data_IF_848340955438
#
_entry.id   IF_848340955438
#
_cell.length_a   1.000
_cell.length_b   1.000
_cell.length_c   1.000
_cell.angle_alpha   90.00
_cell.angle_beta   90.00
_cell.angle_gamma   90.00
#
_symmetry.space_group_name_H-M   'P 1'
#
loop_
_entity.id
_entity.type
_entity.pdbx_description
1 polymer ?
#
# COMPACT_ATOMS: atom_id res chain seq x y z
N UNK A 1 5.34 10.27 -38.18
CA UNK A 1 6.22 9.70 -36.73
C UNK A 1 6.15 10.54 -35.53
N UNK A 2 6.59 11.66 -35.84
CA UNK A 2 6.35 12.85 -35.14
C UNK A 2 4.92 12.74 -34.00
N UNK A 3 3.57 12.67 -34.83
CA UNK A 3 2.51 12.84 -34.40
C UNK A 3 2.18 11.07 -33.91
N UNK A 4 2.79 10.39 -33.75
CA UNK A 4 2.68 8.95 -33.26
C UNK A 4 3.31 8.73 -32.24
N UNK A 5 4.42 9.62 -32.06
CA UNK A 5 5.45 9.81 -30.74
C UNK A 5 4.65 10.82 -29.50
N UNK A 6 4.16 11.44 -30.15
CA UNK A 6 3.62 12.63 -29.31
C UNK A 6 2.26 11.93 -28.65
N UNK A 7 1.49 11.64 -29.44
CA UNK A 7 0.42 10.71 -29.23
C UNK A 7 0.61 9.70 -28.10
N UNK A 8 1.70 8.61 -28.02
CA UNK A 8 2.22 7.78 -27.30
C UNK A 8 2.80 8.72 -25.45
N UNK A 9 3.28 10.03 -25.96
CA UNK A 9 3.74 10.21 -24.87
C UNK A 9 2.58 10.81 -23.73
N UNK A 10 1.50 11.40 -24.10
CA UNK A 10 0.08 12.06 -24.13
C UNK A 10 -0.76 10.92 -23.38
N UNK A 11 -0.85 9.44 -23.92
CA UNK A 11 -1.14 8.63 -23.25
C UNK A 11 -0.56 8.36 -22.03
N UNK A 12 0.70 7.86 -22.35
CA UNK A 12 1.57 7.80 -21.02
C UNK A 12 1.22 8.54 -19.97
N UNK A 13 1.76 9.95 -20.36
CA UNK A 13 1.11 11.05 -18.95
C UNK A 13 -0.27 11.33 -18.56
N UNK A 14 -0.96 11.11 -19.57
CA UNK A 14 -2.17 10.46 -19.01
C UNK A 14 -2.83 9.47 -17.94
N UNK A 15 -2.02 8.41 -18.34
CA UNK A 15 -1.69 6.97 -17.64
C UNK A 15 -1.04 6.97 -16.03
N UNK A 16 -0.23 8.19 -16.46
CA UNK A 16 0.83 8.57 -14.72
C UNK A 16 -0.32 9.40 -13.83
N UNK A 17 -0.67 10.23 -14.72
CA UNK A 17 -1.69 11.43 -13.46
C UNK A 17 -2.91 10.42 -13.34
N UNK A 18 -3.71 9.54 -14.12
CA UNK A 18 -4.89 8.76 -13.38
C UNK A 18 -4.36 7.72 -12.38
N UNK A 19 -3.13 6.83 -12.46
CA UNK A 19 -2.05 6.24 -11.91
C UNK A 19 -2.38 6.76 -10.27
N UNK A 20 -2.82 8.12 -9.84
CA UNK A 20 -2.66 8.88 -8.63
C UNK A 20 -3.94 9.02 -8.34
N UNK A 21 -5.04 8.11 -8.80
CA UNK A 21 -6.18 7.98 -8.07
C UNK A 21 -6.16 7.83 -6.60
N UNK A 22 -7.36 8.64 -5.90
CA UNK A 22 -7.80 7.85 -4.94
C UNK A 22 -9.84 7.81 -4.56
N UNK A 23 -9.76 6.91 -4.87
CA UNK A 23 -11.08 6.46 -4.85
C UNK A 23 -11.95 6.99 -3.70
N UNK A 24 -12.97 7.22 -2.69
CA UNK A 24 -13.59 7.17 -1.53
C UNK A 24 -13.71 5.61 -1.61
N UNK A 25 -13.45 4.97 -0.25
CA UNK A 25 -13.91 3.50 0.15
C UNK A 25 -14.88 3.64 1.10
N UNK A 26 -15.82 2.54 0.73
CA UNK A 26 -16.88 1.83 2.24
C UNK A 26 -16.36 1.07 3.27
N UNK A 27 -15.86 1.79 4.50
CA UNK A 27 -15.00 1.40 5.55
C UNK A 27 -16.10 0.37 6.47
N UNK A 28 -16.13 -0.71 6.63
CA UNK A 28 -16.80 -1.53 7.84
C UNK A 28 -16.50 -0.96 8.96
N UNK A 29 -17.78 -1.21 10.15
CA UNK A 29 -17.60 -0.58 11.37
C UNK A 29 -16.75 -1.07 12.58
N UNK A 30 -16.22 -2.27 11.86
CA UNK A 30 -16.13 -2.93 12.87
C UNK A 30 -14.63 -4.82 12.42
N UNK A 31 -13.77 -4.28 12.90
CA UNK A 31 -12.18 -5.60 12.39
C UNK A 31 -11.16 -4.20 11.54
N UNK A 32 -10.78 -5.83 10.73
CA UNK A 32 -9.30 -5.38 10.39
C UNK A 32 -9.74 -5.24 8.57
N UNK A 33 -9.09 -4.02 8.11
CA UNK A 33 -9.37 -3.77 6.53
C UNK A 33 -8.01 -4.12 5.50
N UNK A 34 -8.27 -4.30 4.51
CA UNK A 34 -6.93 -4.33 3.43
C UNK A 34 -6.30 -2.69 3.85
N UNK A 35 -5.15 -2.96 3.85
CA UNK A 35 -3.76 -0.98 4.03
C UNK A 35 -4.21 -0.72 2.48
N UNK A 36 -4.16 -1.36 1.18
CA UNK A 36 -3.91 -1.24 -0.04
C UNK A 36 -5.03 -2.30 -1.30
N UNK A 37 -5.10 -1.57 -1.86
CA UNK A 37 -5.60 -2.42 -3.54
C UNK A 37 -3.99 -3.51 -3.95
N UNK A 38 -4.76 -4.60 -4.04
CA UNK A 38 -3.42 -5.88 -4.97
C UNK A 38 -4.04 -6.82 -4.44
N UNK A 39 -3.55 -7.77 -5.00
CA UNK A 39 -3.56 -9.32 -4.47
C UNK A 39 -2.49 -9.70 -3.39
N UNK A 40 -3.16 -10.53 -2.42
CA UNK A 40 -2.63 -11.31 -1.53
C UNK A 40 -1.07 -12.17 -2.37
N UNK A 41 -0.22 -11.70 -1.67
CA UNK A 41 0.90 -11.91 -2.24
C UNK A 41 1.65 -12.78 -1.21
N UNK A 42 1.62 -12.78 0.15
CA UNK A 42 1.93 -13.28 1.34
C UNK A 42 1.04 -13.48 2.15
N UNK A 43 0.96 -14.58 2.44
CA UNK A 43 0.17 -15.19 4.27
C UNK A 43 0.77 -15.98 4.72
N UNK A 44 1.19 -15.84 5.96
CA UNK A 44 2.24 -17.04 6.86
C UNK A 44 2.03 -16.37 7.95
N UNK A 45 2.77 -17.50 8.80
CA UNK A 45 3.10 -17.29 10.48
C UNK A 45 4.55 -17.21 10.61
N UNK A 46 5.13 -16.16 11.10
CA UNK A 46 6.47 -15.54 11.27
C UNK A 46 6.95 -16.67 12.62
N UNK A 47 8.06 -16.53 13.07
CA UNK A 47 8.82 -17.41 14.25
C UNK A 47 8.53 -17.21 15.35
N UNK A 48 8.10 -15.71 15.42
CA UNK A 48 7.27 -14.95 16.53
C UNK A 48 6.22 -15.22 17.10
N UNK A 49 5.31 -16.08 16.42
CA UNK A 49 3.88 -16.04 16.00
C UNK A 49 3.37 -15.43 15.59
N UNK A 50 3.78 -13.96 15.06
CA UNK A 50 2.72 -13.37 14.55
C UNK A 50 2.32 -13.95 12.84
N UNK A 51 1.07 -13.01 12.18
CA UNK A 51 0.79 -13.23 11.04
C UNK A 51 1.59 -12.27 10.54
N UNK A 52 1.70 -12.54 9.29
CA UNK A 52 2.28 -11.26 8.35
C UNK A 52 1.04 -11.91 7.00
N UNK A 53 1.12 -10.34 6.59
CA UNK A 53 0.00 -10.34 5.45
C UNK A 53 0.76 -9.52 4.50
N UNK A 54 0.79 -10.02 3.12
CA UNK A 54 2.05 -8.93 1.96
C UNK A 54 0.52 -8.99 1.23
N UNK A 55 0.40 -7.98 0.65
CA UNK A 55 -0.53 -7.13 -0.47
C UNK A 55 0.49 -6.57 -1.96
N UNK A 56 0.36 -6.75 -2.58
CA UNK A 56 1.35 -7.01 -3.90
C UNK A 56 0.23 -5.83 -4.70
N UNK A 57 1.12 -4.59 -5.11
CA UNK A 57 0.42 -3.43 -5.87
C UNK A 57 0.32 -3.87 -7.22
N UNK A 58 -0.33 -3.62 -8.09
CA UNK A 58 0.05 -3.97 -9.24
C UNK A 58 0.17 -2.34 -10.31
N UNK A 59 0.51 -2.14 -11.42
CA UNK A 59 0.44 -0.48 -11.91
C UNK A 59 -0.99 0.04 -12.30
N UNK A 60 -2.03 -1.27 -12.48
CA UNK A 60 -3.78 -0.29 -12.26
C UNK A 60 -4.12 -0.39 -11.09
N UNK A 61 -3.52 -0.83 -10.00
CA UNK A 61 -4.50 -0.53 -8.11
C UNK A 61 -3.75 1.13 -7.94
N UNK A 62 -4.28 1.53 -7.04
CA UNK A 62 -4.38 2.35 -6.26
C UNK A 62 -3.01 2.52 -5.41
N UNK A 63 -2.22 3.69 -5.88
CA UNK A 63 -0.37 3.28 -4.71
C UNK A 63 -0.78 4.38 -3.67
N UNK A 64 -1.73 3.96 -2.58
CA UNK A 64 -2.19 4.53 -1.57
C UNK A 64 -2.45 3.75 -0.48
N UNK A 65 -1.37 3.16 0.52
CA UNK A 65 -1.40 2.80 1.78
C UNK A 65 -2.41 3.59 2.62
N UNK A 66 -3.58 3.12 3.16
CA UNK A 66 -4.08 3.85 4.47
C UNK A 66 -3.84 2.35 5.79
N UNK A 67 -4.48 2.91 6.53
CA UNK A 67 -4.31 1.89 8.20
C UNK A 67 -5.11 1.31 7.70
N UNK A 68 -4.87 0.06 8.23
CA UNK A 68 -5.62 -1.21 8.32
C UNK A 68 -6.41 -1.45 9.22
N UNK A 69 -6.39 -0.34 10.43
CA UNK A 69 -7.42 -0.55 11.58
C UNK A 69 -6.87 1.06 12.46
N UNK A 70 -7.82 1.70 13.33
CA UNK A 70 -6.97 2.73 13.70
C UNK A 70 -6.60 2.40 15.46
N UNK A 71 -5.34 3.40 15.40
CA UNK A 71 -4.64 3.34 16.40
C UNK A 71 -3.83 4.65 16.55
N UNK A 72 -2.49 4.34 17.02
CA UNK A 72 -1.52 5.49 17.38
C UNK A 72 -0.18 5.21 16.49
N UNK A 73 0.33 5.62 15.69
CA UNK A 73 2.01 5.67 15.19
C UNK A 73 3.13 5.89 16.50
N UNK A 74 3.94 4.48 16.88
CA UNK A 74 4.74 3.98 17.76
C UNK A 74 6.13 4.71 17.02
N UNK A 75 6.50 4.19 16.28
CA UNK A 75 7.71 4.38 15.59
C UNK A 75 7.83 4.47 13.67
N UNK A 76 8.59 4.93 13.24
CA UNK A 76 8.58 5.00 11.99
C UNK A 76 10.43 4.71 11.54
N UNK A 77 10.67 3.26 10.55
CA UNK A 77 11.65 3.30 10.87
C UNK A 77 11.75 3.37 8.86
N UNK A 78 13.24 4.19 8.44
CA UNK A 78 13.32 3.87 7.15
C UNK A 78 14.58 2.94 6.86
N UNK A 79 14.36 1.88 5.97
CA UNK A 79 15.69 0.88 5.93
C UNK A 79 15.83 0.89 4.40
N UNK A 80 17.06 1.68 4.59
CA UNK A 80 17.57 1.63 2.83
C UNK A 80 17.87 0.37 2.10
N UNK A 81 17.48 0.36 0.65
CA UNK A 81 17.87 -0.98 0.54
C UNK A 81 17.70 -0.84 -1.21
N UNK A 82 17.49 -2.18 -1.42
CA UNK A 82 17.49 -1.98 -3.44
C UNK A 82 16.41 -1.67 -4.42
N UNK A 83 16.24 -1.83 -5.17
CA UNK A 83 15.27 -1.36 -6.33
C UNK A 83 15.10 -2.39 -7.06
N UNK A 84 14.94 -3.54 -6.68
CA UNK A 84 14.65 -4.73 -7.46
C UNK A 84 13.04 -5.38 -7.77
N UNK A 85 12.39 -5.36 -9.38
CA UNK A 85 11.02 -5.56 -9.36
C UNK A 85 10.29 -6.18 -8.05
N UNK A 86 9.21 -5.97 -7.48
CA UNK A 86 8.38 -6.40 -6.60
C UNK A 86 7.61 -7.56 -6.25
N UNK A 87 7.99 -8.29 -8.12
CA UNK A 87 7.63 -9.70 -7.47
C UNK A 87 8.58 -10.74 -7.66
N UNK A 88 10.02 -9.87 -7.81
CA UNK A 88 10.95 -10.64 -7.39
C UNK A 88 11.53 -11.69 -6.20
N UNK A 89 12.23 -12.68 -5.78
CA UNK A 89 12.31 -12.62 -4.27
C UNK A 89 13.69 -11.90 -3.81
N UNK A 90 14.31 -11.39 -4.61
CA UNK A 90 14.95 -9.90 -3.78
C UNK A 90 14.36 -9.13 -3.37
N UNK A 91 12.61 -8.59 -3.39
CA UNK A 91 12.39 -7.67 -3.60
C UNK A 91 12.07 -7.65 -1.94
N UNK A 92 12.65 -8.61 -0.92
CA UNK A 92 12.67 -8.33 0.57
C UNK A 92 13.99 -7.44 0.70
N UNK A 93 14.94 -7.17 -0.14
CA UNK A 93 15.87 -6.61 0.27
C UNK A 93 15.63 -5.46 -0.15
N UNK A 94 14.45 -4.58 -0.75
CA UNK A 94 14.08 -3.04 -1.40
C UNK A 94 14.26 -2.34 -0.26
N UNK A 95 14.50 -1.10 -0.69
CA UNK A 95 14.34 -0.06 0.20
C UNK A 95 12.99 0.09 1.10
N UNK A 96 12.52 0.38 2.17
CA UNK A 96 11.14 0.17 2.65
C UNK A 96 11.05 1.00 3.85
N UNK A 97 9.76 1.55 4.17
CA UNK A 97 9.15 2.38 5.50
C UNK A 97 9.20 1.37 6.34
N UNK A 98 9.01 1.02 7.91
CA UNK A 98 8.70 -0.07 8.72
C UNK A 98 7.42 1.40 9.47
N UNK A 99 6.39 1.19 9.82
CA UNK A 99 5.81 1.84 10.79
C UNK A 99 5.05 0.82 11.81
N UNK A 100 5.54 0.72 13.19
CA UNK A 100 4.75 0.39 14.27
C UNK A 100 3.96 1.06 15.16
N UNK A 101 2.63 0.54 14.89
CA UNK A 101 1.36 1.41 15.36
C UNK A 101 0.77 0.48 16.63
N UNK A 102 -0.06 1.27 17.44
CA UNK A 102 -0.87 0.19 18.55
C UNK A 102 -2.15 0.07 17.77
N UNK A 103 -2.85 -1.15 18.56
CA UNK A 103 -4.04 -1.15 17.80
C UNK A 103 -5.03 -0.59 18.94
N UNK A 104 -6.19 -0.06 18.54
CA UNK A 104 -7.16 0.37 19.03
C UNK A 104 -7.87 -0.80 20.14
N UNK A 105 -8.18 -1.09 21.32
CA UNK A 105 -8.93 -2.38 21.50
C UNK A 105 -10.37 -2.31 21.40
N UNK A 106 -10.81 -1.22 20.99
CA UNK A 106 -12.47 -1.21 20.64
C UNK A 106 -12.70 -1.76 19.48
N UNK A 107 -11.29 -1.85 18.47
CA UNK A 107 -11.76 -1.75 17.31
C UNK A 107 -12.78 -1.29 16.24
N UNK A 108 -13.33 -0.09 16.62
CA UNK A 108 -13.45 0.71 15.90
C UNK A 108 -12.52 2.07 15.07
N UNK A 109 -13.48 1.85 13.66
CA UNK A 109 -12.83 2.82 13.05
C UNK A 109 -13.19 4.18 13.30
N UNK A 110 -12.74 4.99 13.80
CA UNK A 110 -12.32 6.14 14.13
C UNK A 110 -11.59 6.68 13.65
N UNK A 111 -11.77 6.78 11.72
CA UNK A 111 -11.13 7.23 10.72
C UNK A 111 -11.90 9.44 11.62
N UNK A 112 -10.80 9.91 11.82
CA UNK A 112 -11.30 10.82 12.08
C UNK A 112 -10.65 11.54 10.17
N UNK A 113 -11.75 11.74 9.47
CA UNK A 113 -11.01 12.64 8.17
C UNK A 113 -10.99 13.74 8.32
N UNK A 114 -9.61 14.60 8.75
CA UNK A 114 -9.53 15.98 8.79
C UNK A 114 -10.52 16.58 7.46
N UNK A 115 -11.32 17.11 7.33
CA UNK A 115 -11.74 18.20 6.10
C UNK A 115 -10.51 18.88 6.18
#
# INVERSE_FOLDING_TARGET
MKEIIIALVVVVVLFIVWSKRDPNREIPSTGIVSPADGKVSVLRKESDGRVRVGVFMNVYDVHVNRAPVSGYVKEIEHIPGGFFPAFSKESDRNERVRIVCTVDPSGESKVKTSD
#
